data_IF_117735333893
#
_entry.id   IF_117735333893
#
_cell.length_a   1.000
_cell.length_b   1.000
_cell.length_c   1.000
_cell.angle_alpha   90.00
_cell.angle_beta   90.00
_cell.angle_gamma   90.00
#
_symmetry.space_group_name_H-M   'P 1'
#
loop_
_entity.id
_entity.type
_entity.pdbx_description
1 polymer ?
#
# COMPACT_ATOMS: atom_id res chain seq x y z
N UNK A 1 4.69 1.78 10.85
CA UNK A 1 3.40 1.28 11.18
C UNK A 1 3.59 0.06 12.69
N UNK A 2 4.59 -0.75 12.30
CA UNK A 2 5.34 -2.04 13.25
C UNK A 2 6.00 -1.52 14.38
N UNK A 3 6.30 0.02 14.64
CA UNK A 3 7.19 0.28 15.59
C UNK A 3 8.89 0.32 15.80
N UNK A 4 8.78 0.01 14.42
CA UNK A 4 10.59 -0.35 14.06
C UNK A 4 10.56 -1.94 14.06
N UNK A 5 9.34 -2.93 14.31
CA UNK A 5 9.79 -4.20 13.69
C UNK A 5 9.28 -4.90 12.60
N UNK A 6 9.54 -5.85 12.35
CA UNK A 6 9.12 -6.52 11.26
C UNK A 6 8.65 -7.80 11.23
N UNK A 7 7.98 -8.25 9.97
CA UNK A 7 7.52 -9.82 9.64
C UNK A 7 8.34 -10.46 9.45
N UNK A 8 8.46 -11.59 10.01
CA UNK A 8 9.47 -12.80 9.81
C UNK A 8 8.89 -13.39 8.43
N UNK A 9 9.70 -13.52 7.46
CA UNK A 9 9.40 -13.73 6.16
C UNK A 9 9.82 -15.92 6.08
N UNK A 10 9.43 -15.98 4.89
CA UNK A 10 10.12 -17.37 4.56
C UNK A 10 12.06 -17.55 4.29
N UNK A 11 12.04 -18.81 4.79
CA UNK A 11 13.65 -19.22 4.92
C UNK A 11 13.48 -19.32 3.23
N UNK A 12 15.23 -18.44 2.62
CA UNK A 12 15.07 -18.84 1.36
C UNK A 12 15.63 -20.41 1.19
N UNK A 13 16.20 -21.14 2.00
CA UNK A 13 16.51 -22.33 1.54
C UNK A 13 15.47 -23.69 1.23
N UNK A 14 14.00 -23.04 1.56
CA UNK A 14 13.08 -24.11 1.47
C UNK A 14 11.69 -23.18 0.45
N UNK A 15 12.09 -21.87 -0.38
CA UNK A 15 11.16 -21.54 -0.77
C UNK A 15 10.08 -22.30 -2.14
N UNK A 16 11.10 -23.41 -2.46
CA UNK A 16 10.31 -24.42 -3.48
C UNK A 16 9.14 -25.53 -2.77
N UNK A 17 9.80 -25.95 -1.73
CA UNK A 17 8.97 -26.82 -0.75
C UNK A 17 7.98 -26.26 -0.32
N UNK A 18 7.68 -24.65 -0.09
CA UNK A 18 7.33 -23.91 0.81
C UNK A 18 6.01 -23.27 -0.15
N UNK A 19 6.60 -23.06 -1.25
CA UNK A 19 5.48 -22.53 -2.65
C UNK A 19 4.94 -24.09 -3.12
N UNK A 20 5.35 -24.86 -3.30
CA UNK A 20 4.71 -26.42 -3.61
C UNK A 20 3.69 -27.07 -2.25
N UNK A 21 3.87 -26.77 -1.14
CA UNK A 21 3.05 -26.76 0.14
C UNK A 21 1.61 -26.28 -0.43
N UNK A 22 2.24 -24.65 0.14
CA UNK A 22 0.86 -23.87 -0.38
C UNK A 22 0.06 -23.85 -1.52
N UNK A 23 0.60 -24.19 -2.06
CA UNK A 23 -0.52 -24.85 -4.13
C UNK A 23 -0.91 -25.56 -3.48
N UNK A 24 -0.43 -26.41 -3.17
CA UNK A 24 -1.14 -27.94 -3.38
C UNK A 24 -2.32 -27.75 -1.87
N UNK A 25 -2.14 -27.04 -1.28
CA UNK A 25 -2.80 -26.92 0.10
C UNK A 25 -4.11 -26.29 -0.64
N UNK A 26 -4.00 -24.90 -1.41
CA UNK A 26 -5.11 -24.44 -2.56
C UNK A 26 -5.57 -25.18 -3.48
N UNK A 27 -5.04 -25.99 -4.16
CA UNK A 27 -5.66 -26.50 -5.59
C UNK A 27 -6.64 -28.09 -4.72
N UNK A 28 -5.90 -28.21 -3.64
CA UNK A 28 -7.52 -29.25 -2.84
C UNK A 28 -8.35 -28.49 -2.47
N UNK A 29 -8.18 -27.40 -2.06
CA UNK A 29 -9.28 -26.80 -1.58
C UNK A 29 -10.45 -26.41 -2.25
N UNK A 30 -11.38 -26.49 -1.58
CA UNK A 30 -12.76 -26.66 -2.40
C UNK A 30 -13.64 -25.13 -2.08
N UNK A 31 -14.09 -24.58 -3.00
CA UNK A 31 -14.82 -23.64 -2.78
C UNK A 31 -16.35 -23.48 -3.19
N UNK A 32 -16.59 -24.54 -3.60
CA UNK A 32 -18.10 -24.98 -3.69
C UNK A 32 -18.77 -25.31 -2.19
N UNK A 33 -20.12 -24.48 -1.89
CA UNK A 33 -21.11 -24.32 -0.99
C UNK A 33 -20.22 -23.63 -0.01
N UNK A 34 -19.28 -22.64 -0.12
CA UNK A 34 -18.84 -21.16 0.70
C UNK A 34 -20.02 -20.64 0.48
N UNK A 35 -20.20 -19.67 1.52
CA UNK A 35 -20.58 -18.39 1.73
C UNK A 35 -18.94 -17.44 1.18
N UNK A 36 -19.76 -16.15 0.65
CA UNK A 36 -18.67 -14.84 -0.50
C UNK A 36 -18.11 -14.86 1.02
N UNK A 37 -17.92 -14.25 2.63
CA UNK A 37 -17.55 -14.44 3.14
C UNK A 37 -16.33 -14.97 3.88
N UNK A 38 -16.76 -16.88 3.75
CA UNK A 38 -16.09 -17.71 3.92
C UNK A 38 -14.89 -17.80 2.63
N UNK A 39 -15.19 -17.66 1.46
CA UNK A 39 -14.68 -17.57 -0.05
C UNK A 39 -13.31 -16.26 0.68
N UNK A 40 -13.94 -15.18 0.96
CA UNK A 40 -13.02 -13.78 1.10
C UNK A 40 -11.94 -13.55 2.09
N UNK A 41 -12.42 -14.96 3.50
CA UNK A 41 -11.68 -15.25 4.38
C UNK A 41 -10.30 -16.02 4.06
N UNK A 42 -10.82 -17.32 3.61
CA UNK A 42 -9.86 -17.93 3.10
C UNK A 42 -8.84 -17.55 1.40
N UNK A 43 -9.19 -16.71 0.96
CA UNK A 43 -8.70 -16.09 -0.02
C UNK A 43 -7.27 -15.02 0.65
N UNK A 44 -8.11 -14.28 1.38
CA UNK A 44 -6.95 -13.25 1.91
C UNK A 44 -6.30 -14.00 3.64
N UNK A 45 -6.22 -15.30 3.46
CA UNK A 45 -5.42 -16.03 4.52
C UNK A 45 -4.23 -15.87 3.26
N UNK A 46 -5.03 -17.74 2.22
CA UNK A 46 -4.06 -17.52 1.22
C UNK A 46 -3.04 -16.78 0.71
N UNK A 47 -3.54 -15.21 0.20
CA UNK A 47 -2.32 -14.47 -0.37
C UNK A 47 -1.44 -13.92 0.38
N UNK A 48 -2.15 -13.89 2.00
CA UNK A 48 -0.93 -13.67 2.78
C UNK A 48 0.18 -14.52 2.92
N UNK A 49 -0.34 -15.82 3.23
CA UNK A 49 0.69 -16.72 3.28
C UNK A 49 1.38 -16.58 2.01
N UNK A 50 1.22 -16.72 0.47
CA UNK A 50 1.65 -16.96 -0.29
C UNK A 50 3.10 -15.60 -0.31
N UNK A 51 2.35 -14.23 0.12
CA UNK A 51 3.30 -13.09 0.05
C UNK A 51 4.44 -13.01 1.16
N UNK A 52 3.91 -14.00 2.57
CA UNK A 52 5.50 -13.71 3.36
C UNK A 52 6.31 -15.06 3.07
N UNK A 53 6.16 -16.07 2.05
CA UNK A 53 7.27 -16.48 1.48
C UNK A 53 8.57 -15.68 0.89
N UNK A 54 7.62 -14.49 0.24
CA UNK A 54 8.94 -13.12 -0.10
C UNK A 54 10.30 -13.81 -0.96
N UNK A 55 9.39 -14.26 -1.98
CA UNK A 55 10.02 -15.65 -3.28
C UNK A 55 10.98 -14.21 -4.09
N UNK A 56 11.10 -13.28 -3.93
CA UNK A 56 11.92 -12.03 -4.84
C UNK A 56 13.04 -11.11 -3.54
N UNK A 57 13.79 -10.69 -4.09
CA UNK A 57 14.51 -9.48 -3.45
C UNK A 57 13.89 -8.21 -3.54
N UNK A 58 13.06 -7.77 -4.44
CA UNK A 58 12.19 -6.59 -4.59
C UNK A 58 10.85 -7.10 -5.32
N UNK A 59 9.98 -6.46 -5.25
CA UNK A 59 8.86 -6.07 -5.98
C UNK A 59 7.80 -7.63 -5.06
N UNK A 60 7.81 -8.15 -4.54
CA UNK A 60 7.15 -9.23 -3.71
C UNK A 60 5.44 -8.86 -3.79
N UNK A 61 4.82 -7.71 -3.12
CA UNK A 61 3.71 -6.81 -2.99
C UNK A 61 3.47 -6.93 -4.66
N UNK A 62 3.99 -6.29 -5.25
CA UNK A 62 3.25 -5.74 -7.02
C UNK A 62 3.03 -7.45 -7.44
N UNK A 63 4.22 -8.35 -7.27
CA UNK A 63 4.05 -10.06 -8.22
C UNK A 63 2.73 -10.32 -7.48
N UNK A 64 2.74 -10.44 -6.06
CA UNK A 64 1.57 -11.00 -5.00
C UNK A 64 0.58 -10.36 -5.69
N UNK A 65 0.33 -9.39 -5.96
CA UNK A 65 -0.95 -8.44 -6.45
C UNK A 65 -1.66 -9.05 -7.97
N UNK A 66 -0.49 -9.39 -9.03
CA UNK A 66 -0.64 -9.71 -10.01
C UNK A 66 -0.69 -10.97 -10.39
N UNK A 67 -0.38 -12.08 -9.51
CA UNK A 67 -0.70 -13.37 -9.22
C UNK A 67 -2.34 -13.49 -9.00
N UNK A 68 -2.33 -12.55 -8.24
CA UNK A 68 -3.41 -13.05 -7.41
C UNK A 68 -4.85 -12.24 -8.02
N UNK A 69 -5.06 -11.09 -8.69
CA UNK A 69 -5.64 -10.88 -9.78
C UNK A 69 -6.13 -11.48 -10.46
N UNK A 70 -5.30 -12.60 -11.24
CA UNK A 70 -5.18 -13.53 -12.00
C UNK A 70 -5.83 -14.67 -12.00
N UNK A 71 -5.66 -15.03 -10.49
CA UNK A 71 -6.24 -16.24 -9.65
C UNK A 71 -7.48 -15.72 -9.33
N UNK A 72 -8.04 -14.63 -8.56
CA UNK A 72 -9.42 -14.65 -8.71
C UNK A 72 -10.09 -14.32 -10.24
N UNK A 73 -9.65 -14.25 -11.08
CA UNK A 73 -9.78 -14.14 -12.61
C UNK A 73 -10.21 -16.05 -13.38
N UNK A 74 -8.86 -16.56 -12.68
CA UNK A 74 -9.39 -18.40 -12.85
C UNK A 74 -10.67 -18.61 -11.92
N UNK A 75 -10.49 -18.12 -10.50
CA UNK A 75 -11.73 -18.82 -10.07
C UNK A 75 -13.64 -18.36 -10.22
N UNK A 76 -13.51 -17.35 -11.65
CA UNK A 76 -14.47 -16.90 -12.12
C UNK A 76 -14.74 -15.34 -11.60
N UNK A 77 -13.69 -14.92 -10.83
CA UNK A 77 -14.26 -13.11 -10.39
C UNK A 77 -13.82 -12.24 -11.12
N UNK A 78 -14.61 -11.15 -10.68
CA UNK A 78 -14.08 -9.88 -12.52
C UNK A 78 -12.96 -9.23 -11.17
N UNK A 79 -11.89 -9.39 -11.54
CA UNK A 79 -10.79 -8.63 -10.40
C UNK A 79 -9.71 -7.73 -11.75
N UNK A 80 -9.74 -6.54 -11.64
CA UNK A 80 -8.93 -5.76 -11.84
C UNK A 80 -7.76 -5.01 -11.25
N UNK A 81 -6.93 -4.25 -11.46
CA UNK A 81 -5.85 -3.80 -11.17
C UNK A 81 -5.91 -2.35 -10.29
N UNK A 82 -7.12 -1.39 -10.25
CA UNK A 82 -7.61 -0.50 -10.44
C UNK A 82 -7.08 -0.11 -8.74
N UNK A 83 -8.23 -1.04 -7.66
CA UNK A 83 -8.09 -0.62 -6.78
C UNK A 83 -6.97 -0.96 -6.11
N UNK A 84 -6.13 -1.96 -6.50
CA UNK A 84 -4.42 -2.00 -6.27
C UNK A 84 -3.59 -1.23 -6.37
N UNK A 85 -3.91 -0.17 -7.63
CA UNK A 85 -3.02 1.04 -7.86
C UNK A 85 -3.36 1.73 -7.34
N UNK A 86 -4.69 2.07 -6.55
CA UNK A 86 -5.05 3.06 -5.89
C UNK A 86 -5.25 3.03 -4.40
N UNK A 87 -4.97 2.09 -3.84
CA UNK A 87 -4.72 1.25 -2.50
C UNK A 87 -3.35 0.80 -2.14
N UNK A 88 -2.48 0.75 -3.07
CA UNK A 88 -1.38 -0.12 -3.19
C UNK A 88 -0.52 -0.40 -1.32
N UNK A 89 -0.19 1.01 -1.03
CA UNK A 89 0.05 0.75 0.11
C UNK A 89 -0.81 0.03 1.07
N UNK A 90 -2.33 0.43 1.36
CA UNK A 90 -3.57 -0.17 2.39
C UNK A 90 -2.63 -2.04 1.85
N UNK A 91 -2.81 -2.37 0.75
CA UNK A 91 -2.97 -3.37 0.25
C UNK A 91 -1.33 -4.48 0.94
N UNK A 92 -0.39 -3.66 0.43
CA UNK A 92 1.06 -4.23 1.25
C UNK A 92 0.90 -4.20 2.71
N UNK A 93 0.24 -3.10 3.41
CA UNK A 93 0.22 -2.88 4.66
C UNK A 93 -0.79 -3.84 5.57
N UNK A 94 -1.93 -4.29 4.68
CA UNK A 94 -2.61 -5.75 5.07
C UNK A 94 -1.97 -6.67 5.10
N UNK A 95 -1.50 -6.89 3.95
CA UNK A 95 -0.36 -8.30 4.03
C UNK A 95 0.37 -8.40 5.29
N UNK A 96 1.25 -7.46 5.60
CA UNK A 96 1.96 -7.01 6.74
C UNK A 96 1.32 -7.39 8.09
N UNK A 97 0.27 -6.97 8.23
CA UNK A 97 -0.23 -6.80 9.46
C UNK A 97 -1.01 -8.53 9.83
N UNK A 98 -1.12 -8.96 8.30
CA UNK A 98 -1.89 -10.41 8.70
C UNK A 98 -0.37 -11.41 8.80
N UNK A 99 0.34 -11.04 8.72
CA UNK A 99 1.55 -11.47 9.14
C UNK A 99 2.52 -11.20 10.76
N UNK A 100 2.14 -10.78 11.12
CA UNK A 100 3.06 -9.93 12.37
C UNK A 100 2.09 -10.11 13.21
N UNK A 101 2.90 -11.04 14.16
CA UNK A 101 3.03 -11.43 15.92
C UNK A 101 3.47 -10.63 16.47
N UNK A 102 3.57 -10.07 17.44
CA UNK A 102 3.99 -9.73 18.79
C UNK A 102 3.22 -9.93 20.18
N UNK A 103 3.97 -11.22 20.34
CA UNK A 103 2.88 -11.66 21.44
C UNK A 103 3.56 -10.97 23.06
N UNK A 104 4.66 -10.59 22.83
CA UNK A 104 5.06 -9.60 24.20
C UNK A 104 3.79 -8.62 24.49
N UNK A 105 3.46 -8.05 23.48
CA UNK A 105 2.63 -6.84 23.53
C UNK A 105 1.04 -7.13 22.81
N UNK A 106 0.81 -8.55 22.90
CA UNK A 106 -0.60 -8.61 23.10
C UNK A 106 -1.35 -8.52 21.33
N UNK A 107 -0.13 -8.62 20.54
CA UNK A 107 -0.58 -7.80 18.99
C UNK A 107 -0.52 -9.73 18.35
N UNK A 108 -0.92 -9.44 17.79
CA UNK A 108 -1.99 -11.04 16.99
C UNK A 108 -1.85 -10.79 15.33
N UNK A 109 -1.51 -11.11 14.64
CA UNK A 109 -1.65 -11.42 13.04
C UNK A 109 -3.31 -11.50 12.60
N UNK A 110 -3.74 -10.62 11.64
CA UNK A 110 -4.83 -11.01 11.13
C UNK A 110 -5.29 -10.71 9.94
N UNK A 111 -6.16 -10.83 9.39
CA UNK A 111 -6.29 -10.81 7.74
C UNK A 111 -7.45 -9.61 7.65
N UNK A 112 -8.36 -8.98 8.93
CA UNK A 112 -9.07 -8.55 8.50
C UNK A 112 -8.86 -7.20 7.66
N UNK A 113 -8.00 -6.58 7.33
CA UNK A 113 -7.56 -5.64 6.69
C UNK A 113 -7.66 -5.75 4.96
N UNK A 114 -6.93 -7.81 4.96
CA UNK A 114 -6.95 -7.63 3.58
C UNK A 114 -8.13 -8.06 2.99
N UNK A 115 -9.16 -9.34 4.06
CA UNK A 115 -10.71 -8.97 3.63
C UNK A 115 -11.66 -7.90 3.55
N UNK A 116 -11.39 -6.77 4.06
CA UNK A 116 -11.76 -5.25 3.78
C UNK A 116 -11.74 -4.90 2.43
N UNK A 117 -10.32 -5.07 1.93
CA UNK A 117 -9.56 -4.70 0.94
C UNK A 117 -10.35 -5.63 -0.31
N UNK A 118 -10.81 -7.22 -0.05
CA UNK A 118 -11.49 -7.66 -0.69
C UNK A 118 -12.52 -8.03 -1.07
N UNK A 119 -13.62 -7.31 -0.11
CA UNK A 119 -14.92 -7.06 -0.18
C UNK A 119 -15.28 -5.84 -0.61
N UNK A 120 -14.25 -4.94 -0.73
CA UNK A 120 -14.33 -3.47 -2.18
C UNK A 120 -14.45 -4.25 -3.20
N UNK A 121 -13.04 -5.03 -3.60
CA UNK A 121 -12.67 -5.88 -4.84
C UNK A 121 -13.90 -6.71 -5.23
N UNK A 122 -14.22 -7.50 -4.50
CA UNK A 122 -15.02 -8.45 -5.26
C UNK A 122 -16.94 -8.77 -4.89
N UNK A 123 -17.06 -7.92 -4.03
CA UNK A 123 -18.30 -7.24 -3.30
C UNK A 123 -18.69 -6.00 -4.03
N UNK A 124 -17.91 -4.74 -4.33
CA UNK A 124 -18.19 -3.54 -4.78
C UNK A 124 -18.73 -2.82 -3.65
N UNK A 125 -18.04 -3.20 -2.19
CA UNK A 125 -18.55 -2.31 -0.91
C UNK A 125 -17.31 -1.24 -1.17
N UNK A 126 -17.79 -0.01 -0.38
CA UNK A 126 -17.20 1.04 -0.34
C UNK A 126 -16.64 1.30 1.15
N UNK A 127 -15.94 0.09 1.45
CA UNK A 127 -14.70 0.31 3.32
C UNK A 127 -14.12 1.42 2.65
N UNK A 128 -14.15 1.97 4.07
CA UNK A 128 -12.62 2.87 3.96
C UNK A 128 -11.63 2.30 4.27
N UNK A 129 -10.31 2.54 3.41
CA UNK A 129 -8.94 1.62 3.24
C UNK A 129 -7.67 2.74 4.12
N UNK A 130 -7.91 2.66 5.43
CA UNK A 130 -7.34 3.58 6.23
C UNK A 130 -5.98 2.99 7.00
N UNK A 131 -4.39 2.86 6.28
CA UNK A 131 -3.66 2.61 6.58
C UNK A 131 -3.41 3.33 8.34
N UNK A 132 -3.81 3.84 8.80
CA UNK A 132 -3.68 4.71 10.11
C UNK A 132 -4.14 3.22 11.32
N UNK A 133 -5.12 1.96 10.74
CA UNK A 133 -5.88 1.26 11.68
C UNK A 133 -5.32 -0.21 11.54
N UNK A 134 -4.22 -0.13 10.97
CA UNK A 134 -2.69 -1.19 11.37
C UNK A 134 -1.62 -1.05 12.02
N UNK A 135 -1.44 0.03 12.42
CA UNK A 135 -0.68 0.52 13.50
C UNK A 135 -0.39 0.06 14.72
N UNK A 136 0.51 -0.61 15.21
CA UNK A 136 0.25 -1.52 16.42
C UNK A 136 0.63 -0.86 17.42
N UNK A 137 1.53 0.38 17.19
CA UNK A 137 1.63 1.08 18.28
C UNK A 137 0.77 2.29 18.31
N UNK A 138 0.31 2.13 19.92
CA UNK A 138 -0.88 3.63 20.10
C UNK A 138 -0.21 5.13 19.76
N UNK A 139 1.32 4.98 19.38
CA UNK A 139 1.42 6.32 19.15
C UNK A 139 1.20 6.68 17.61
N UNK A 140 0.31 7.13 17.44
CA UNK A 140 -0.04 7.68 15.91
C UNK A 140 1.11 8.79 15.58
N UNK A 141 1.75 8.23 14.67
CA UNK A 141 2.80 8.99 14.06
C UNK A 141 1.42 9.02 13.05
N UNK A 142 0.33 10.73 12.82
CA UNK A 142 -0.15 10.32 11.60
C UNK A 142 0.66 10.65 10.54
N UNK A 143 0.77 9.93 9.77
CA UNK A 143 1.08 9.89 8.15
C UNK A 143 -0.18 9.34 7.42
N UNK A 144 -0.28 10.36 7.13
CA UNK A 144 -1.91 10.69 6.23
C UNK A 144 -1.37 9.67 5.33
N UNK A 145 -2.66 8.85 4.80
CA UNK A 145 -2.31 8.61 3.51
C UNK A 145 -1.87 8.85 2.75
N UNK A 146 -1.13 8.42 1.46
CA UNK A 146 -0.62 9.23 0.49
C UNK A 146 -1.55 9.57 -0.12
N UNK A 147 -1.04 11.32 -0.44
CA UNK A 147 -2.21 12.26 -0.72
C UNK A 147 -2.51 11.80 -2.14
N UNK A 148 -3.28 12.12 -2.67
CA UNK A 148 -3.76 11.83 -3.92
C UNK A 148 -2.75 12.95 -5.03
N UNK A 149 -2.33 12.50 -6.05
CA UNK A 149 -1.69 13.28 -7.01
C UNK A 149 -2.45 15.17 -6.74
N UNK A 150 -3.31 14.85 -7.10
CA UNK A 150 -4.09 16.06 -7.57
C UNK A 150 -4.27 16.93 -6.22
N UNK A 151 -4.33 16.39 -4.76
CA UNK A 151 -4.53 16.82 -4.14
C UNK A 151 -3.20 17.11 -3.25
N UNK A 152 -2.02 16.59 -3.33
CA UNK A 152 -0.95 16.79 -3.27
C UNK A 152 -0.33 18.30 -3.96
N UNK A 153 -0.70 18.24 -5.22
CA UNK A 153 -0.47 19.23 -6.25
C UNK A 153 -1.41 21.16 -5.44
N UNK A 154 -2.43 20.58 -5.25
CA UNK A 154 -3.22 21.12 -4.25
C UNK A 154 -2.27 21.78 -2.77
N UNK A 155 -1.84 21.05 -2.23
CA UNK A 155 -1.21 21.58 -1.01
C UNK A 155 -0.06 22.34 -1.42
N UNK A 156 0.82 22.10 -2.19
CA UNK A 156 1.76 22.07 -2.82
C UNK A 156 1.16 23.77 -2.85
N UNK A 157 0.54 24.01 -3.79
CA UNK A 157 -0.05 25.43 -4.39
C UNK A 157 -0.19 26.72 -2.97
N UNK A 158 -0.88 25.79 -1.99
CA UNK A 158 -0.91 26.29 -0.47
C UNK A 158 0.36 26.46 0.20
N UNK A 159 1.51 25.79 0.32
CA UNK A 159 2.30 25.93 0.85
C UNK A 159 3.28 26.82 0.11
N UNK A 160 3.04 27.11 -1.10
CA UNK A 160 4.05 28.10 -2.22
C UNK A 160 2.62 28.84 -2.03
N UNK A 161 1.86 29.80 -2.08
CA UNK A 161 1.09 30.86 -1.68
C UNK A 161 1.54 31.48 0.03
N UNK A 162 1.72 30.23 0.66
CA UNK A 162 2.42 31.12 2.24
C UNK A 162 3.95 31.26 2.33
N UNK A 163 4.54 30.43 1.33
CA UNK A 163 6.35 30.65 1.70
C UNK A 163 6.82 30.06 0.30
N UNK A 164 6.74 30.99 -0.62
CA UNK A 164 7.27 31.20 -2.16
C UNK A 164 8.64 30.60 -2.45
N UNK A 165 9.92 30.65 -1.10
CA UNK A 165 11.26 30.09 -1.03
C UNK A 165 10.96 28.79 -0.46
N UNK A 166 9.83 28.03 0.10
CA UNK A 166 10.05 26.72 0.92
C UNK A 166 10.81 25.56 0.43
N UNK A 167 11.78 24.97 1.16
CA UNK A 167 12.37 23.92 0.36
C UNK A 167 11.59 22.79 0.45
N UNK A 168 12.15 21.76 -0.61
CA UNK A 168 11.70 20.16 -1.10
C UNK A 168 11.59 19.45 0.61
N UNK A 169 12.39 19.58 1.51
CA UNK A 169 12.57 19.02 2.84
C UNK A 169 11.51 19.50 3.68
N UNK A 170 11.19 20.72 3.66
CA UNK A 170 10.30 20.96 4.13
C UNK A 170 8.45 20.68 4.01
N UNK A 171 8.66 20.47 2.48
CA UNK A 171 7.12 20.61 1.41
C UNK A 171 6.97 18.70 1.88
N UNK A 172 8.40 18.15 1.97
CA UNK A 172 7.98 16.69 2.18
C UNK A 172 7.61 16.42 4.00
N UNK A 173 8.13 17.48 4.42
CA UNK A 173 7.56 17.09 6.25
C UNK A 173 5.75 17.50 6.23
N UNK A 174 5.83 18.65 5.59
CA UNK A 174 4.29 19.08 5.92
C UNK A 174 3.21 18.04 5.07
N UNK A 175 3.88 17.47 3.66
CA UNK A 175 3.20 16.21 3.01
C UNK A 175 3.08 15.18 3.51
N UNK A 176 4.19 14.76 4.47
CA UNK A 176 3.93 13.01 4.94
C UNK A 176 4.70 12.40 3.70
N UNK A 177 5.71 13.14 3.48
CA UNK A 177 6.08 11.91 1.91
C UNK A 177 7.49 12.32 1.73
N UNK A 178 8.19 11.51 0.97
CA UNK A 178 9.66 11.45 0.68
C UNK A 178 9.95 12.67 -0.28
N UNK A 179 11.14 13.45 -0.06
CA UNK A 179 11.58 14.18 -0.74
C UNK A 179 11.27 14.05 -2.71
N UNK A 180 11.97 12.69 -2.47
CA UNK A 180 11.78 12.12 -4.01
C UNK A 180 10.46 12.57 -4.41
N UNK A 181 9.58 11.87 -3.88
CA UNK A 181 7.99 12.22 -4.27
C UNK A 181 7.73 13.82 -4.38
N UNK A 182 8.07 14.85 -3.53
CA UNK A 182 7.85 16.17 -3.83
C UNK A 182 8.54 16.52 -5.21
N UNK A 183 9.48 15.97 -5.46
CA UNK A 183 10.83 16.50 -6.56
C UNK A 183 9.61 16.23 -7.36
N UNK A 184 9.06 14.67 -7.73
CA UNK A 184 8.53 14.51 -9.27
C UNK A 184 7.15 14.96 -9.40
N UNK A 185 6.65 15.41 -8.13
CA UNK A 185 5.19 16.36 -8.31
C UNK A 185 5.64 17.23 -8.90
N UNK A 186 6.62 18.42 -7.96
CA UNK A 186 7.17 19.55 -8.45
C UNK A 186 7.47 19.68 -10.01
N UNK A 187 7.84 18.68 -10.73
CA UNK A 187 8.70 18.31 -12.20
C UNK A 187 7.22 18.18 -12.87
N UNK A 188 5.82 17.30 -12.45
CA UNK A 188 4.90 17.13 -13.43
C UNK A 188 4.17 18.69 -13.21
N UNK A 189 4.24 19.09 -12.32
CA UNK A 189 3.77 20.56 -11.84
C UNK A 189 4.38 21.74 -12.62
N UNK A 190 5.59 21.61 -13.29
CA UNK A 190 6.51 22.46 -14.33
C UNK A 190 5.95 22.06 -15.63
N UNK A 191 5.72 20.51 -15.36
CA UNK A 191 5.42 20.15 -17.06
C UNK A 191 4.04 20.62 -17.41
N UNK A 192 2.99 20.80 -16.47
CA UNK A 192 1.97 21.13 -16.82
C UNK A 192 1.72 22.97 -16.79
N UNK A 193 2.48 23.43 -16.47
CA UNK A 193 2.86 24.58 -16.14
C UNK A 193 1.68 25.57 -15.25
N UNK A 194 1.51 24.90 -14.36
CA UNK A 194 1.36 25.33 -13.04
C UNK A 194 2.03 25.99 -12.26
N UNK A 195 3.06 25.65 -12.14
CA UNK A 195 4.16 26.88 -11.53
C UNK A 195 5.66 26.86 -12.20
N UNK A 196 6.39 27.63 -11.83
CA UNK A 196 7.62 27.81 -12.27
C UNK A 196 8.86 28.73 -11.37
N UNK A 197 9.55 28.04 -11.48
CA UNK A 197 10.88 28.64 -10.44
C UNK A 197 11.22 30.09 -11.14
N UNK A 198 11.51 31.17 -10.36
CA UNK A 198 12.49 32.07 -10.68
C UNK A 198 13.73 32.18 -9.45
N UNK A 199 15.03 32.50 -10.26
CA UNK A 199 16.23 32.54 -9.57
C UNK A 199 17.17 31.47 -9.08
N UNK A 200 18.05 31.69 -8.48
CA UNK A 200 19.21 30.62 -8.57
C UNK A 200 18.64 29.45 -7.81
N UNK A 201 19.19 28.13 -8.09
CA UNK A 201 18.92 26.77 -7.08
C UNK A 201 18.72 27.01 -5.39
N UNK A 202 19.68 27.97 -5.40
CA UNK A 202 19.75 28.43 -3.76
C UNK A 202 18.89 29.38 -3.33
N UNK A 203 18.56 30.45 -3.94
CA UNK A 203 17.49 31.96 -3.30
C UNK A 203 16.35 31.92 -4.26
N UNK A 204 16.03 30.86 -5.09
CA UNK A 204 15.22 30.98 -5.94
C UNK A 204 13.79 30.59 -5.55
N UNK A 205 12.69 31.01 -6.02
CA UNK A 205 11.02 31.53 -5.44
C UNK A 205 10.26 30.48 -6.24
N UNK A 206 9.45 30.19 -6.30
CA UNK A 206 8.20 29.61 -6.83
C UNK A 206 6.97 30.43 -7.02
N UNK A 207 6.70 30.34 -8.48
CA UNK A 207 5.74 31.32 -8.69
C UNK A 207 4.63 30.30 -9.07
N UNK A 208 3.71 30.76 -8.81
CA UNK A 208 2.16 30.05 -9.58
C UNK A 208 1.81 30.66 -10.66
N UNK A 209 1.87 30.08 -11.69
CA UNK A 209 1.45 30.61 -13.24
C UNK A 209 -0.27 30.14 -13.33
N UNK A 210 -1.36 31.36 -13.39
CA UNK A 210 -2.31 31.58 -13.69
C UNK A 210 -2.62 31.30 -14.74
#
# INVERSE_FOLDING_TARGET
MLDGDTVAYGSALNLRETLDYDFSQERAFKYSGLTMAETIQHLALFVSRLWQIHIFGEGNTRTTAVFFIKYLRYLGFEADNDLFTEHSWYFRNALVRANYNNIKNGIYETTEYVEKFLRNLLQGEKNALHNREMHVSGKFVIKDDPIKPDEREAKIIELLKSEPGITRAKMAEALGCSESTVKRTIQAMVSKNMIRRIGSNKKGEWIIVE
#
